data_IF_344866574928
#
_entry.id   IF_344866574928
#
_cell.length_a   1.000
_cell.length_b   1.000
_cell.length_c   1.000
_cell.angle_alpha   90.00
_cell.angle_beta   90.00
_cell.angle_gamma   90.00
#
_symmetry.space_group_name_H-M   'P 1'
#
loop_
_entity.id
_entity.type
_entity.pdbx_description
1 polymer ?
#
# COMPACT_ATOMS: atom_id res chain seq x y z
N UNK A 1 -44.42 22.94 -29.54
CA UNK A 1 -43.40 23.31 -29.38
C UNK A 1 -42.72 22.64 -28.10
N UNK A 2 -41.79 22.05 -28.24
CA UNK A 2 -41.43 20.98 -27.47
C UNK A 2 -40.07 21.28 -26.43
N UNK A 3 -40.71 21.00 -25.27
CA UNK A 3 -40.00 21.07 -23.97
C UNK A 3 -38.26 20.45 -24.23
N UNK A 4 -37.46 21.32 -24.22
CA UNK A 4 -36.04 20.46 -24.28
C UNK A 4 -35.98 20.19 -22.83
N UNK A 5 -35.33 19.00 -22.43
CA UNK A 5 -34.73 18.58 -21.19
C UNK A 5 -33.40 18.71 -21.10
N UNK A 6 -33.46 19.43 -20.20
CA UNK A 6 -31.64 19.89 -19.55
C UNK A 6 -31.00 18.29 -19.51
N UNK A 7 -29.91 18.35 -20.47
CA UNK A 7 -29.02 16.94 -20.08
C UNK A 7 -27.61 17.77 -19.25
N UNK A 8 -28.39 18.06 -17.66
CA UNK A 8 -26.80 18.03 -16.97
C UNK A 8 -25.74 16.39 -17.20
N UNK A 9 -25.14 17.04 -18.04
CA UNK A 9 -23.78 16.65 -17.97
C UNK A 9 -22.84 16.37 -16.71
N UNK A 10 -23.18 15.15 -15.70
CA UNK A 10 -22.01 15.43 -14.64
C UNK A 10 -20.53 14.89 -15.27
N UNK A 11 -20.04 15.95 -15.20
CA UNK A 11 -18.65 15.74 -15.49
C UNK A 11 -17.55 14.63 -14.44
N UNK A 12 -17.11 13.65 -15.26
CA UNK A 12 -16.49 12.44 -14.28
C UNK A 12 -15.42 13.55 -13.43
N UNK A 13 -15.20 13.57 -12.70
CA UNK A 13 -13.70 13.90 -11.99
C UNK A 13 -12.65 13.19 -12.55
N UNK A 14 -11.28 14.38 -12.78
CA UNK A 14 -10.44 14.16 -13.29
C UNK A 14 -9.48 15.14 -12.28
N UNK A 15 -9.64 14.10 -11.08
CA UNK A 15 -8.17 14.81 -9.82
C UNK A 15 -7.31 13.73 -9.34
N UNK A 16 -6.37 13.05 -10.70
CA UNK A 16 -5.82 12.18 -10.26
C UNK A 16 -4.11 12.24 -11.10
N UNK A 17 -4.07 12.72 -11.72
CA UNK A 17 -2.41 12.53 -12.75
C UNK A 17 -1.84 12.74 -11.73
N UNK A 18 -1.35 14.27 -11.04
CA UNK A 18 -0.15 14.18 -10.03
C UNK A 18 -0.11 12.99 -8.91
N UNK A 19 -1.40 12.75 -8.36
CA UNK A 19 -1.05 11.32 -7.08
C UNK A 19 -0.96 10.38 -7.36
N UNK A 20 -1.68 10.11 -8.53
CA UNK A 20 -1.18 8.84 -9.01
C UNK A 20 0.29 8.37 -9.53
N UNK A 21 0.59 9.17 -10.19
CA UNK A 21 2.27 9.49 -10.38
C UNK A 21 3.16 9.58 -9.12
N UNK A 22 2.98 10.12 -8.42
CA UNK A 22 3.19 10.33 -7.13
C UNK A 22 3.59 8.85 -6.21
N UNK A 23 2.25 8.04 -6.34
CA UNK A 23 1.75 7.12 -5.62
C UNK A 23 2.59 5.82 -6.35
N UNK A 24 3.05 5.92 -7.21
CA UNK A 24 3.84 5.18 -8.37
C UNK A 24 5.29 4.79 -8.13
N UNK A 25 5.35 6.17 -8.02
CA UNK A 25 7.15 6.93 -7.82
C UNK A 25 6.99 6.12 -5.76
N UNK A 26 6.42 6.37 -5.16
CA UNK A 26 6.89 5.77 -4.00
C UNK A 26 6.76 4.52 -3.82
N UNK A 27 5.63 3.99 -4.41
CA UNK A 27 6.08 1.92 -4.55
C UNK A 27 7.43 1.59 -5.05
N UNK A 28 7.44 2.23 -5.87
CA UNK A 28 9.14 1.94 -7.16
C UNK A 28 10.27 2.08 -5.30
N UNK A 29 10.28 3.21 -5.20
CA UNK A 29 11.16 3.51 -4.00
C UNK A 29 11.38 2.66 -3.01
N UNK A 30 9.89 2.63 -2.42
CA UNK A 30 9.49 1.23 -1.55
C UNK A 30 10.01 -0.04 -1.73
N UNK A 31 9.71 -0.40 -2.78
CA UNK A 31 9.99 -1.68 -3.63
C UNK A 31 11.31 -2.18 -4.07
N UNK A 32 12.77 -0.83 -4.13
CA UNK A 32 13.97 -0.92 -4.25
C UNK A 32 14.38 -0.85 -2.88
N UNK A 33 13.94 0.14 -2.26
CA UNK A 33 14.54 0.08 -0.62
C UNK A 33 14.20 -1.04 0.10
N UNK A 34 13.23 -2.31 -0.25
CA UNK A 34 12.90 -3.21 0.35
C UNK A 34 13.80 -4.12 -0.15
N UNK A 35 14.51 -4.08 -1.78
CA UNK A 35 15.10 -5.35 -1.89
C UNK A 35 16.94 -5.17 -1.58
N UNK A 36 17.25 -3.63 -1.35
CA UNK A 36 18.59 -3.20 -0.74
C UNK A 36 18.36 -3.73 0.23
N UNK A 37 16.98 -3.86 1.29
CA UNK A 37 17.68 -3.86 2.80
C UNK A 37 17.57 -5.74 2.65
N UNK A 38 16.92 -5.80 1.84
CA UNK A 38 16.83 -8.30 1.85
C UNK A 38 18.38 -8.16 1.64
N UNK A 39 19.16 -7.79 0.77
CA UNK A 39 20.24 -8.30 0.30
C UNK A 39 21.42 -7.58 0.83
N UNK A 40 21.58 -6.46 1.88
CA UNK A 40 22.24 -6.19 2.77
C UNK A 40 22.10 -6.84 4.62
N UNK A 41 20.84 -7.14 4.83
CA UNK A 41 20.89 -7.98 6.17
C UNK A 41 20.00 -8.98 5.88
N UNK A 42 21.43 -9.94 5.22
CA UNK A 42 21.27 -11.73 5.04
C UNK A 42 22.22 -11.91 6.32
N UNK A 43 22.46 -11.08 7.19
CA UNK A 43 23.43 -12.18 8.73
C UNK A 43 22.09 -12.56 9.53
N UNK A 44 22.16 -14.04 9.63
CA UNK A 44 21.22 -14.78 10.77
C UNK A 44 21.32 -14.37 12.05
N UNK A 45 20.31 -14.12 12.37
CA UNK A 45 20.20 -13.18 13.98
C UNK A 45 19.12 -14.04 14.16
N UNK A 46 19.62 -15.44 15.41
CA UNK A 46 18.55 -15.47 16.48
C UNK A 46 17.67 -14.40 17.06
N UNK A 47 16.20 -14.84 16.16
CA UNK A 47 15.41 -13.64 17.47
C UNK A 47 14.40 -14.54 18.25
N UNK A 48 14.32 -14.39 18.94
CA UNK A 48 13.85 -15.02 20.55
C UNK A 48 12.41 -13.98 20.65
N UNK A 49 11.08 -15.02 20.36
CA UNK A 49 9.51 -14.18 20.53
C UNK A 49 8.73 -14.91 21.21
N UNK A 50 8.73 -14.95 22.43
CA UNK A 50 7.86 -15.35 23.55
C UNK A 50 8.02 -16.79 23.81
N UNK A 51 9.54 -17.62 23.88
CA UNK A 51 9.45 -18.93 23.95
C UNK A 51 9.83 -19.43 22.50
N UNK A 52 9.38 -18.99 21.62
CA UNK A 52 9.70 -19.52 20.34
C UNK A 52 11.65 -19.32 19.78
N UNK A 53 12.29 -19.69 19.55
CA UNK A 53 13.38 -19.79 18.54
C UNK A 53 13.23 -19.31 16.81
N UNK A 54 13.29 -18.52 16.71
CA UNK A 54 13.34 -18.26 14.91
C UNK A 54 14.67 -18.01 15.05
N UNK A 55 15.53 -18.81 14.24
CA UNK A 55 16.67 -18.45 13.61
C UNK A 55 16.62 -18.37 12.23
N UNK A 56 16.07 -17.09 11.74
CA UNK A 56 16.00 -16.71 10.49
C UNK A 56 16.84 -15.37 10.24
N UNK A 57 17.01 -15.18 8.67
CA UNK A 57 18.10 -14.14 8.16
C UNK A 57 16.90 -13.05 8.77
N UNK A 58 17.89 -11.61 9.21
CA UNK A 58 17.30 -10.77 9.38
C UNK A 58 16.19 -10.01 8.17
N UNK A 59 17.04 -10.17 7.25
CA UNK A 59 15.84 -9.82 6.05
C UNK A 59 14.68 -10.34 6.30
N UNK A 60 14.17 -11.51 6.62
CA UNK A 60 12.78 -12.41 6.16
C UNK A 60 12.39 -11.98 7.58
N UNK A 61 12.84 -11.76 8.42
CA UNK A 61 11.74 -11.08 9.61
C UNK A 61 11.12 -9.55 9.15
N UNK A 62 11.99 -8.87 8.81
CA UNK A 62 11.67 -7.44 8.11
C UNK A 62 10.87 -7.35 6.79
N UNK A 63 10.92 -8.27 5.92
CA UNK A 63 10.24 -8.38 4.87
C UNK A 63 9.04 -9.38 5.63
N UNK A 64 8.78 -10.21 6.55
CA UNK A 64 7.62 -10.42 7.36
C UNK A 64 6.92 -8.81 7.12
N UNK A 65 7.80 -8.40 8.53
CA UNK A 65 7.09 -6.52 9.20
C UNK A 65 6.87 -6.04 7.31
N UNK A 66 7.58 -5.77 6.97
CA UNK A 66 6.82 -4.99 5.43
C UNK A 66 5.12 -5.18 4.65
N UNK A 67 5.42 -6.93 4.96
CA UNK A 67 4.23 -7.39 4.12
C UNK A 67 2.62 -6.85 5.73
N UNK A 68 3.29 -7.36 6.72
CA UNK A 68 2.18 -7.10 7.48
C UNK A 68 1.88 -5.44 7.53
N UNK A 69 2.72 -4.64 7.33
CA UNK A 69 2.35 -3.11 7.31
C UNK A 69 1.63 -2.93 5.61
N UNK A 70 1.88 -3.77 4.80
CA UNK A 70 1.22 -4.04 3.63
C UNK A 70 -0.21 -4.29 4.05
N UNK A 71 -0.68 -4.98 4.23
CA UNK A 71 -2.28 -5.46 4.88
C UNK A 71 -2.62 -4.60 5.38
N UNK A 72 -2.20 -4.13 6.45
CA UNK A 72 -2.55 -2.59 7.55
C UNK A 72 -2.97 -1.81 6.69
N UNK A 73 -1.79 -1.56 5.58
CA UNK A 73 -2.09 0.15 4.94
C UNK A 73 -3.05 -0.38 3.86
N UNK A 74 -3.39 -1.49 3.21
CA UNK A 74 -4.70 -2.16 2.34
C UNK A 74 -6.14 -2.07 3.21
N UNK A 75 -6.02 -2.72 4.35
CA UNK A 75 -7.39 -2.88 4.73
C UNK A 75 -7.65 -1.05 5.37
N UNK A 76 -6.66 -0.51 5.53
CA UNK A 76 -7.29 0.41 5.83
C UNK A 76 -7.63 1.55 4.82
N UNK A 77 -6.93 1.32 3.45
CA UNK A 77 -7.28 1.83 2.44
C UNK A 77 -9.04 1.56 1.79
N UNK A 78 -8.93 -0.05 1.97
CA UNK A 78 -10.26 -0.76 1.74
C UNK A 78 -11.71 0.33 2.53
N UNK A 79 -11.93 0.33 3.84
CA UNK A 79 -12.33 0.59 4.46
C UNK A 79 -13.05 2.82 4.54
N UNK A 80 -11.48 2.70 4.18
CA UNK A 80 -11.77 4.57 3.70
C UNK A 80 -12.54 4.32 2.21
N UNK A 81 -12.40 3.27 1.08
CA UNK A 81 -13.52 3.69 -0.02
C UNK A 81 -14.63 3.19 0.62
N UNK A 82 -15.31 1.80 1.28
CA UNK A 82 -16.03 1.91 1.23
C UNK A 82 -17.14 2.58 2.21
N UNK A 83 -16.33 3.24 2.75
CA UNK A 83 -17.11 4.27 3.85
C UNK A 83 -17.14 5.44 3.15
N UNK A 84 -16.71 6.05 1.47
CA UNK A 84 -16.90 6.81 1.02
C UNK A 84 -17.93 6.34 -0.33
N UNK A 85 -17.86 5.42 -0.35
CA UNK A 85 -19.22 4.43 -1.74
C UNK A 85 -20.77 4.26 -0.37
N UNK A 86 -20.57 4.83 0.53
CA UNK A 86 -22.00 4.14 1.41
C UNK A 86 -22.44 5.67 1.74
N UNK A 87 -21.90 6.74 1.65
CA UNK A 87 -22.19 8.05 1.77
C UNK A 87 -22.34 8.70 0.20
#
# INVERSE_FOLDING_TARGET
>A
MTDTTTHAHTGRRRAGGFVSKLSLLIALLLTIALVIFILQNTVHTTINFIGWNFDLAQGVALLGAAVVGAVIAWTISGAVRVRRAVK
#
